data_IF_819577169225
#
_entry.id   IF_819577169225
#
_cell.length_a   1.000
_cell.length_b   1.000
_cell.length_c   1.000
_cell.angle_alpha   90.00
_cell.angle_beta   90.00
_cell.angle_gamma   90.00
#
_symmetry.space_group_name_H-M   'P 1'
#
loop_
_entity.id
_entity.type
_entity.pdbx_description
1 polymer ?
#
# COMPACT_ATOMS: atom_id res chain seq x y z
N UNK A 1 -24.88 3.71 1.57
CA UNK A 1 -26.70 4.17 1.34
C UNK A 1 -28.02 3.16 2.21
N UNK A 2 -28.31 2.52 1.15
CA UNK A 2 -28.86 1.30 1.76
C UNK A 2 -28.91 0.68 3.20
N UNK A 3 -27.61 0.39 3.53
CA UNK A 3 -26.75 -0.20 4.89
C UNK A 3 -27.65 0.90 6.13
N UNK A 4 -27.17 2.07 5.77
CA UNK A 4 -27.35 3.35 6.79
C UNK A 4 -28.88 3.48 6.60
N UNK A 5 -29.49 3.05 5.63
CA UNK A 5 -30.74 3.42 6.11
C UNK A 5 -31.90 2.73 6.18
N UNK A 6 -31.30 1.45 6.60
CA UNK A 6 -31.82 -0.08 7.32
C UNK A 6 -31.15 -0.07 8.74
N UNK A 7 -30.44 0.76 9.24
CA UNK A 7 -30.03 0.39 10.78
C UNK A 7 -31.28 0.84 11.47
N UNK A 8 -30.91 0.02 12.36
CA UNK A 8 -32.24 0.12 13.54
C UNK A 8 -32.70 1.77 14.16
N UNK A 9 -31.46 2.49 14.40
CA UNK A 9 -31.56 3.82 14.87
C UNK A 9 -32.25 4.90 13.83
N UNK A 10 -31.89 4.06 12.48
CA UNK A 10 -32.61 4.89 11.51
C UNK A 10 -33.69 5.09 11.18
N UNK A 11 -34.36 3.33 10.69
CA UNK A 11 -35.00 2.76 10.17
C UNK A 11 -36.54 3.38 8.89
N UNK A 12 -35.44 4.08 8.04
CA UNK A 12 -36.23 4.63 7.28
C UNK A 12 -36.57 3.06 6.22
N UNK A 13 -35.70 2.12 6.05
CA UNK A 13 -35.95 0.83 5.16
C UNK A 13 -36.09 -0.33 6.11
N UNK A 14 -37.18 -1.41 6.16
CA UNK A 14 -37.41 -2.63 7.09
C UNK A 14 -36.33 -3.20 7.31
N UNK A 15 -35.48 -3.37 5.68
CA UNK A 15 -34.59 -4.20 5.28
C UNK A 15 -33.38 -3.60 4.37
N UNK A 16 -32.57 -4.03 4.26
CA UNK A 16 -31.51 -3.27 3.48
C UNK A 16 -31.49 -4.33 2.07
N UNK A 17 -32.12 -3.95 0.74
CA UNK A 17 -32.07 -4.54 -0.22
C UNK A 17 -30.94 -5.18 -1.17
N UNK A 18 -29.69 -4.48 -0.56
CA UNK A 18 -28.50 -5.04 -1.33
C UNK A 18 -27.50 -5.96 -0.40
N UNK A 19 -28.45 -6.50 0.64
CA UNK A 19 -28.03 -7.69 1.68
C UNK A 19 -27.75 -8.74 1.22
N UNK A 20 -28.41 -9.23 -0.33
CA UNK A 20 -28.07 -10.44 -0.83
C UNK A 20 -27.04 -10.36 -2.47
N UNK A 21 -27.07 -9.05 -2.48
CA UNK A 21 -26.50 -8.55 -3.53
C UNK A 21 -24.91 -8.81 -4.36
N UNK A 22 -24.45 -9.58 -4.56
CA UNK A 22 -23.03 -9.76 -5.28
C UNK A 22 -22.91 -9.10 -6.25
N UNK A 23 -21.80 -7.82 -5.71
CA UNK A 23 -21.12 -7.10 -7.33
C UNK A 23 -20.82 -8.29 -7.92
N UNK A 24 -21.05 -7.91 -8.97
CA UNK A 24 -19.94 -8.55 -10.14
C UNK A 24 -18.81 -8.31 -9.75
N UNK A 25 -17.76 -9.46 -10.07
CA UNK A 25 -16.22 -8.58 -10.36
C UNK A 25 -16.02 -7.79 -11.48
N UNK A 26 -15.39 -6.32 -11.03
CA UNK A 26 -15.37 -6.19 -12.21
C UNK A 26 -14.37 -6.81 -13.61
N UNK A 27 -14.87 -6.67 -15.17
CA UNK A 27 -13.93 -7.40 -15.40
C UNK A 27 -12.19 -7.11 -15.63
N UNK A 28 -11.32 -7.78 -15.35
CA UNK A 28 -10.15 -8.11 -15.24
C UNK A 28 -9.86 -7.05 -16.61
N UNK A 29 -9.19 -5.82 -16.50
CA UNK A 29 -8.44 -5.18 -17.30
C UNK A 29 -7.24 -6.42 -18.02
N UNK A 30 -7.33 -6.94 -18.99
CA UNK A 30 -5.79 -7.30 -19.65
C UNK A 30 -4.58 -6.04 -19.72
N UNK A 31 -4.12 -5.71 -18.52
CA UNK A 31 -3.64 -4.38 -18.94
C UNK A 31 -2.00 -5.24 -18.67
N UNK A 32 -0.92 -5.06 -19.40
CA UNK A 32 0.20 -5.06 -19.74
C UNK A 32 0.86 -5.13 -18.32
N UNK A 33 1.35 -6.50 -17.64
CA UNK A 33 2.08 -6.27 -16.12
C UNK A 33 3.63 -5.78 -16.68
N UNK A 34 4.20 -4.73 -16.73
CA UNK A 34 5.62 -3.87 -17.13
C UNK A 34 6.08 -4.15 -15.61
N UNK A 35 7.08 -5.78 -15.52
CA UNK A 35 7.91 -5.51 -15.16
C UNK A 35 9.18 -5.16 -15.35
N UNK A 36 9.76 -4.30 -14.52
CA UNK A 36 11.64 -3.95 -14.74
C UNK A 36 12.44 -4.70 -14.73
N UNK A 37 13.01 -5.12 -16.51
CA UNK A 37 14.25 -5.64 -16.28
C UNK A 37 14.76 -5.62 -15.38
N UNK A 38 15.67 -6.63 -15.32
CA UNK A 38 16.92 -6.77 -14.21
C UNK A 38 17.72 -6.33 -14.62
N UNK A 39 18.39 -5.98 -15.90
CA UNK A 39 19.70 -5.20 -16.44
C UNK A 39 19.05 -3.78 -16.53
N UNK A 40 17.75 -3.62 -16.09
CA UNK A 40 17.20 -2.24 -16.74
C UNK A 40 17.19 -1.77 -15.06
N UNK A 41 17.61 -2.20 -14.13
CA UNK A 41 16.95 -1.43 -12.52
C UNK A 41 18.08 -0.48 -12.22
N UNK A 42 19.07 -0.65 -12.66
CA UNK A 42 20.70 0.21 -12.80
C UNK A 42 20.34 1.50 -13.60
N UNK A 43 19.82 1.56 -14.69
CA UNK A 43 19.37 3.03 -15.56
C UNK A 43 18.16 3.37 -14.68
N UNK A 44 17.18 2.59 -13.61
CA UNK A 44 16.15 3.40 -13.12
C UNK A 44 16.36 4.14 -12.05
N UNK A 45 17.48 3.32 -11.25
CA UNK A 45 18.01 3.67 -10.25
C UNK A 45 19.01 5.22 -10.36
N UNK A 46 19.68 5.44 -11.48
CA UNK A 46 20.33 6.30 -11.97
C UNK A 46 19.10 7.25 -12.57
N UNK A 47 18.23 7.27 -12.99
CA UNK A 47 17.21 7.93 -13.17
C UNK A 47 16.52 8.83 -12.01
N UNK A 48 16.42 8.12 -10.95
CA UNK A 48 16.12 8.29 -9.87
C UNK A 48 16.92 9.08 -9.00
N UNK A 49 17.85 8.53 -9.12
CA UNK A 49 19.13 9.86 -8.07
C UNK A 49 19.23 11.39 -9.26
N UNK A 50 19.06 10.87 -10.52
CA UNK A 50 19.25 12.29 -11.06
C UNK A 50 17.33 13.29 -11.26
N UNK A 51 16.64 13.08 -10.22
CA UNK A 51 15.43 13.72 -10.02
C UNK A 51 15.50 14.65 -9.91
N UNK A 52 15.18 15.90 -10.59
CA UNK A 52 15.01 17.03 -10.18
C UNK A 52 13.97 17.54 -8.78
N UNK A 53 13.10 17.02 -8.57
CA UNK A 53 11.58 16.96 -7.79
C UNK A 53 11.87 16.39 -6.49
N UNK A 54 11.20 17.23 -5.72
CA UNK A 54 11.47 16.20 -3.97
C UNK A 54 13.32 16.30 -3.55
N UNK A 55 14.07 16.76 -3.48
CA UNK A 55 15.63 16.61 -3.73
C UNK A 55 16.07 16.27 -2.42
N UNK A 56 14.80 16.19 -1.52
CA UNK A 56 15.02 16.43 0.38
C UNK A 56 15.30 14.82 0.66
N UNK A 57 14.79 14.40 -0.70
CA UNK A 57 15.24 12.50 -0.21
C UNK A 57 15.65 11.96 -1.54
N UNK A 58 16.61 11.09 -0.76
CA UNK A 58 16.94 10.17 -2.26
C UNK A 58 16.11 9.06 -2.70
N UNK A 59 16.00 9.55 -3.93
CA UNK A 59 14.58 8.30 -4.50
C UNK A 59 15.62 7.08 -5.16
N UNK A 60 16.21 7.05 -5.42
CA UNK A 60 16.95 6.21 -5.53
C UNK A 60 17.57 5.06 -3.92
N UNK A 61 17.53 5.17 -3.33
CA UNK A 61 17.84 4.40 -2.07
C UNK A 61 16.89 3.99 -1.40
N UNK A 62 15.52 4.98 -1.61
CA UNK A 62 14.16 4.50 -1.43
C UNK A 62 13.79 3.32 -1.91
N UNK A 63 13.68 3.46 -3.32
CA UNK A 63 13.56 2.59 -3.99
C UNK A 63 14.06 1.16 -4.81
N UNK A 64 15.61 1.25 -4.41
CA UNK A 64 16.54 0.01 -4.20
C UNK A 64 16.03 -0.56 -2.68
N UNK A 65 15.80 0.12 -1.65
CA UNK A 65 15.79 -0.99 -0.38
C UNK A 65 13.86 -1.35 -0.73
N UNK A 66 13.22 -0.73 -1.17
CA UNK A 66 11.75 -1.66 -1.31
C UNK A 66 12.42 -2.79 -2.51
N UNK A 67 13.14 -3.01 -3.53
CA UNK A 67 13.59 -3.57 -4.46
C UNK A 67 13.95 -4.79 -3.37
N UNK A 68 14.84 -4.61 -2.72
CA UNK A 68 15.62 -5.86 -1.71
C UNK A 68 14.82 -6.38 -0.79
N UNK A 69 13.78 -5.83 -0.26
CA UNK A 69 12.88 -6.07 0.39
C UNK A 69 11.21 -6.44 0.47
N UNK A 70 11.29 -6.38 -0.61
CA UNK A 70 9.84 -6.62 -1.55
C UNK A 70 8.44 -5.52 -0.87
N UNK A 71 9.06 -4.94 0.28
CA UNK A 71 8.16 -3.93 1.13
C UNK A 71 7.30 -3.12 -0.04
N UNK A 72 5.89 -3.40 0.63
CA UNK A 72 5.12 -1.86 0.71
C UNK A 72 5.75 -0.74 0.38
N UNK A 73 5.65 0.32 0.07
CA UNK A 73 5.48 1.73 -0.07
C UNK A 73 5.20 2.33 1.17
N UNK A 74 3.80 2.10 1.79
CA UNK A 74 3.69 2.02 3.44
C UNK A 74 4.24 1.76 4.36
N UNK A 75 4.90 1.04 4.41
CA UNK A 75 5.31 -0.24 5.59
C UNK A 75 6.51 0.14 5.23
N UNK A 76 7.56 0.92 4.31
CA UNK A 76 8.97 1.10 4.28
C UNK A 76 8.88 2.38 4.79
N UNK A 77 7.64 3.15 4.40
CA UNK A 77 7.43 4.82 5.29
C UNK A 77 7.15 4.96 6.55
N UNK A 78 6.50 3.77 7.17
CA UNK A 78 6.35 3.60 8.46
C UNK A 78 7.40 2.70 9.10
N UNK A 79 8.88 2.69 8.47
CA UNK A 79 9.72 1.75 9.08
C UNK A 79 10.42 2.58 10.22
N UNK A 80 10.90 2.29 11.30
CA UNK A 80 11.69 2.88 12.00
C UNK A 80 13.05 2.18 12.43
N UNK A 81 14.04 3.08 13.14
CA UNK A 81 15.53 2.46 13.19
C UNK A 81 15.31 0.93 14.37
N UNK A 82 13.76 1.26 15.20
CA UNK A 82 13.55 0.08 16.20
C UNK A 82 13.15 -0.96 15.93
N UNK A 83 12.92 -0.92 14.60
CA UNK A 83 12.11 -2.29 13.89
C UNK A 83 13.01 -2.85 13.26
N UNK A 84 14.13 -2.58 13.07
CA UNK A 84 15.49 -3.18 12.56
C UNK A 84 16.14 -3.97 13.66
N UNK A 85 16.69 -5.40 14.06
CA UNK A 85 16.85 -5.93 14.64
C UNK A 85 17.94 -7.05 13.81
N UNK A 86 19.06 -7.17 14.11
CA UNK A 86 19.98 -7.70 13.51
C UNK A 86 19.89 -7.25 12.12
N UNK A 87 19.71 -8.60 11.36
CA UNK A 87 19.57 -8.93 9.92
C UNK A 87 17.97 -8.63 9.71
N UNK A 88 16.94 -8.48 10.01
CA UNK A 88 15.82 -8.49 10.37
C UNK A 88 14.95 -7.38 9.94
N UNK A 89 14.11 -7.18 9.94
CA UNK A 89 13.13 -5.82 9.69
C UNK A 89 11.99 -6.66 10.26
N UNK A 90 11.36 -5.46 11.12
CA UNK A 90 9.85 -6.44 11.76
C UNK A 90 8.80 -5.08 11.31
N UNK A 91 7.99 -5.73 10.58
CA UNK A 91 6.49 -5.15 9.46
C UNK A 91 5.63 -5.40 9.99
N UNK A 92 5.22 -4.05 10.97
CA UNK A 92 4.02 -4.25 12.08
C UNK A 92 3.17 -2.49 11.38
N UNK A 93 3.26 -2.18 11.14
CA UNK A 93 2.89 -0.41 10.88
C UNK A 93 2.91 -0.29 9.16
N UNK A 94 2.02 0.88 8.86
CA UNK A 94 1.61 1.19 7.85
C UNK A 94 1.76 2.81 7.57
N UNK A 95 2.17 3.78 6.65
CA UNK A 95 1.64 4.65 6.48
C UNK A 95 0.81 4.98 5.19
N UNK A 96 0.16 5.76 5.13
CA UNK A 96 -1.29 5.72 4.37
C UNK A 96 -1.58 7.62 4.32
N UNK A 97 -1.53 8.07 2.49
CA UNK A 97 -1.95 9.08 2.35
C UNK A 97 -3.31 9.82 3.19
N UNK A 98 -3.92 9.44 3.60
CA UNK A 98 -5.71 8.94 3.92
C UNK A 98 -5.80 9.65 5.20
N UNK A 99 -4.87 8.92 5.90
CA UNK A 99 -4.84 8.45 7.62
C UNK A 99 -3.52 8.62 8.16
N UNK A 100 -2.58 8.93 7.33
CA UNK A 100 -1.01 8.63 8.36
C UNK A 100 -0.67 7.43 8.66
N UNK A 101 0.22 7.04 9.88
CA UNK A 101 0.68 6.50 10.50
C UNK A 101 -0.84 5.06 11.08
N UNK A 102 -0.89 3.69 10.56
CA UNK A 102 -1.44 2.70 11.36
C UNK A 102 -0.73 1.86 11.98
N UNK A 103 -1.25 1.23 13.14
CA UNK A 103 -0.73 0.80 14.18
C UNK A 103 -0.89 -0.98 13.50
N UNK A 104 -1.05 -1.29 12.08
CA UNK A 104 -1.42 -2.47 11.06
C UNK A 104 -0.56 -2.29 10.00
N UNK A 105 0.05 -3.75 9.35
CA UNK A 105 -0.54 -3.88 7.99
C UNK A 105 -1.73 -3.95 7.76
N UNK A 106 -1.43 -3.64 5.82
CA UNK A 106 -2.33 -4.09 4.98
C UNK A 106 -3.43 -5.65 4.73
N UNK A 107 -2.32 -6.66 5.33
CA UNK A 107 -3.11 -7.86 5.81
C UNK A 107 -3.06 -7.70 7.14
N UNK A 108 -3.17 -7.38 7.93
CA UNK A 108 -3.59 -7.14 9.53
C UNK A 108 -2.57 -8.41 10.12
N UNK A 109 -1.38 -9.05 9.45
CA UNK A 109 -0.22 -9.78 9.71
C UNK A 109 1.04 -9.05 9.81
N UNK A 110 1.34 -9.48 11.01
CA UNK A 110 2.96 -8.71 11.50
C UNK A 110 3.62 -9.77 10.50
N UNK A 111 5.11 -9.44 10.06
CA UNK A 111 6.62 -10.45 9.44
C UNK A 111 7.61 -9.61 9.73
#
# INVERSE_FOLDING_TARGET
MYKWAAQEDVGYLDKNPLASFKMPKAPQKDEDIVVIPRDEVGLVLAALEAKQTYKNVNWSWYTEFMLQTAMRTGEVRALRWDDIKENKILVHQNWTLTHGLKDSTKTNKKR
#
